data_IF_900246991860
#
_entry.id   IF_900246991860
#
_cell.length_a   1.000
_cell.length_b   1.000
_cell.length_c   1.000
_cell.angle_alpha   90.00
_cell.angle_beta   90.00
_cell.angle_gamma   90.00
#
_symmetry.space_group_name_H-M   'P 1'
#
loop_
_entity.id
_entity.type
_entity.pdbx_description
1 polymer ?
#
# COMPACT_ATOMS: atom_id res chain seq x y z
N UNK A 1 19.45 25.68 17.63
CA UNK A 1 18.49 25.28 17.25
C UNK A 1 17.99 24.16 16.58
N UNK A 2 17.33 23.46 17.37
CA UNK A 2 17.41 21.81 16.21
C UNK A 2 15.97 22.03 15.86
N UNK A 3 15.29 22.82 14.64
CA UNK A 3 14.29 22.60 14.01
C UNK A 3 14.58 21.58 12.64
N UNK A 4 13.51 21.12 13.11
CA UNK A 4 13.25 19.63 12.01
C UNK A 4 12.92 20.21 10.87
N UNK A 5 11.98 21.62 11.23
CA UNK A 5 10.99 21.65 9.25
C UNK A 5 12.03 22.67 8.53
N UNK A 6 13.63 22.69 9.11
CA UNK A 6 14.73 23.38 8.11
C UNK A 6 15.06 21.86 7.01
N UNK A 7 15.00 21.27 7.73
CA UNK A 7 15.95 19.45 7.23
C UNK A 7 15.36 19.36 5.73
N UNK A 8 16.27 18.95 5.16
CA UNK A 8 15.92 18.37 3.73
C UNK A 8 14.54 16.91 3.86
N UNK A 9 13.84 17.03 3.76
CA UNK A 9 12.84 16.00 3.53
C UNK A 9 12.88 14.98 2.31
N UNK A 10 12.58 13.50 2.37
CA UNK A 10 12.78 12.54 1.66
C UNK A 10 11.82 11.22 1.87
N UNK A 11 10.86 11.14 0.61
CA UNK A 11 10.21 9.53 0.83
C UNK A 11 11.21 8.15 0.48
N UNK A 12 10.67 7.03 1.02
CA UNK A 12 11.53 6.10 0.69
C UNK A 12 10.71 5.14 0.87
N UNK A 13 10.79 4.33 -0.84
CA UNK A 13 9.90 3.08 -0.90
C UNK A 13 10.20 2.28 0.01
N UNK A 14 9.99 0.93 0.62
CA UNK A 14 10.20 -0.10 1.29
C UNK A 14 9.54 -1.30 0.72
N UNK A 15 9.52 -2.76 0.32
CA UNK A 15 9.57 -3.56 0.47
C UNK A 15 9.63 -4.34 1.36
N UNK A 16 8.76 -5.71 1.27
CA UNK A 16 8.65 -6.70 2.46
C UNK A 16 8.89 -7.85 1.72
N UNK A 17 10.50 -8.28 2.37
CA UNK A 17 10.57 -10.32 2.04
C UNK A 17 10.39 -10.63 3.46
N UNK A 18 10.57 -12.15 3.37
CA UNK A 18 11.15 -13.21 4.13
C UNK A 18 11.52 -12.78 5.26
N UNK A 19 12.79 -11.84 4.91
CA UNK A 19 14.06 -11.49 6.19
C UNK A 19 13.06 -9.87 6.79
N UNK A 20 11.99 -9.54 5.88
CA UNK A 20 11.47 -8.47 6.85
C UNK A 20 11.41 -7.24 5.72
N UNK A 21 11.83 -6.06 6.47
CA UNK A 21 11.37 -4.55 5.56
C UNK A 21 13.20 -4.36 5.33
N UNK A 22 12.86 -3.66 3.62
CA UNK A 22 14.23 -3.43 2.78
C UNK A 22 13.93 -2.19 2.17
N UNK A 23 14.99 -0.90 2.31
CA UNK A 23 14.90 0.38 2.17
C UNK A 23 15.01 0.07 0.62
N UNK A 24 14.16 1.06 -0.35
CA UNK A 24 14.39 1.08 -2.24
C UNK A 24 15.90 1.70 -2.25
N UNK A 25 16.58 1.72 -3.40
CA UNK A 25 17.32 2.51 -3.41
C UNK A 25 17.23 3.62 -3.77
N UNK A 26 16.47 4.28 -4.58
CA UNK A 26 15.98 5.22 -5.24
C UNK A 26 14.93 6.25 -4.04
N UNK A 27 15.27 7.35 -3.70
CA UNK A 27 14.56 8.64 -2.59
C UNK A 27 14.36 9.36 -3.49
N UNK A 28 13.08 9.90 -2.50
CA UNK A 28 12.30 11.32 -3.52
C UNK A 28 11.90 12.40 -2.70
N UNK A 29 12.81 13.36 -2.81
CA UNK A 29 13.36 14.91 -2.07
C UNK A 29 12.18 15.20 -2.34
N UNK A 30 11.24 15.58 -1.06
CA UNK A 30 10.36 16.50 -0.58
C UNK A 30 10.62 18.17 -0.16
N UNK A 31 10.50 19.25 -0.75
CA UNK A 31 10.59 20.06 -0.18
C UNK A 31 9.64 21.02 0.77
N UNK A 32 9.72 21.07 1.88
CA UNK A 32 8.90 20.91 3.23
C UNK A 32 7.63 22.63 2.65
N UNK A 33 6.64 22.64 2.90
CA UNK A 33 6.15 23.71 2.53
C UNK A 33 4.63 23.43 3.03
N UNK A 34 3.87 24.27 3.70
CA UNK A 34 2.90 24.19 4.84
C UNK A 34 2.05 23.13 4.21
N UNK A 35 1.65 22.79 2.80
CA UNK A 35 0.83 21.76 2.07
C UNK A 35 1.24 21.00 2.33
N UNK A 36 2.40 20.29 2.41
CA UNK A 36 3.13 19.23 2.62
C UNK A 36 3.00 18.79 4.32
N UNK A 37 3.52 19.90 5.16
CA UNK A 37 3.49 19.63 6.50
C UNK A 37 2.04 19.01 7.08
N UNK A 38 0.89 19.70 6.06
CA UNK A 38 -0.66 19.40 6.64
C UNK A 38 -0.35 17.82 5.92
N UNK A 39 -0.40 17.58 4.78
CA UNK A 39 -0.02 16.14 4.57
C UNK A 39 0.40 15.40 4.98
N UNK A 40 1.40 15.51 5.98
CA UNK A 40 2.68 14.87 6.66
C UNK A 40 1.73 14.81 7.92
N UNK A 41 1.20 15.44 8.69
CA UNK A 41 0.15 15.76 9.77
C UNK A 41 -1.06 14.56 9.64
N UNK A 42 -1.68 14.62 8.29
CA UNK A 42 -2.84 13.92 8.03
C UNK A 42 -2.51 12.24 7.91
N UNK A 43 -1.59 12.47 7.90
CA UNK A 43 -0.68 10.70 7.43
C UNK A 43 -0.15 10.02 8.70
N UNK A 44 -0.01 10.77 10.40
CA UNK A 44 0.96 10.74 11.45
C UNK A 44 0.21 9.56 11.61
N UNK A 45 -0.61 8.87 11.65
CA UNK A 45 -1.18 7.80 11.90
C UNK A 45 -0.72 6.76 11.67
N UNK A 46 -0.35 6.58 10.17
CA UNK A 46 0.19 5.69 9.38
C UNK A 46 1.43 5.94 9.32
N UNK A 47 2.25 6.45 9.90
CA UNK A 47 3.72 7.08 9.77
C UNK A 47 4.16 6.82 11.43
N UNK A 48 3.15 6.87 12.45
CA UNK A 48 3.78 6.15 13.93
C UNK A 48 3.59 4.82 13.89
N UNK A 49 2.42 4.04 13.34
CA UNK A 49 2.49 2.42 12.73
C UNK A 49 4.13 2.15 12.27
N UNK A 50 4.05 2.84 10.95
CA UNK A 50 5.10 2.39 10.37
C UNK A 50 6.67 2.87 11.03
N UNK A 51 6.81 3.48 11.51
CA UNK A 51 7.90 3.96 12.43
C UNK A 51 8.13 2.76 13.66
N UNK A 52 6.91 2.52 14.47
CA UNK A 52 7.01 1.53 15.26
C UNK A 52 7.52 0.06 14.89
N UNK A 53 7.01 -0.15 13.82
CA UNK A 53 7.19 -1.35 12.96
C UNK A 53 8.79 -1.55 12.84
N UNK A 54 8.93 -0.64 11.84
CA UNK A 54 11.03 0.11 11.51
C UNK A 54 11.95 -0.20 12.20
N UNK A 55 11.11 0.88 13.77
CA UNK A 55 11.92 0.95 14.84
C UNK A 55 12.60 -0.65 15.21
N UNK A 56 11.77 -1.38 15.17
CA UNK A 56 12.04 -2.98 15.51
C UNK A 56 12.54 -3.99 14.46
N UNK A 57 12.81 -3.37 13.40
CA UNK A 57 13.77 -4.04 12.00
C UNK A 57 14.88 -3.45 11.72
N UNK A 58 15.85 -4.25 10.63
CA UNK A 58 17.23 -3.92 10.34
C UNK A 58 17.07 -2.88 9.87
N UNK A 59 15.74 -2.10 9.47
CA UNK A 59 15.75 -0.64 8.71
C UNK A 59 16.38 0.52 9.38
N UNK A 60 17.65 1.06 9.26
CA UNK A 60 17.63 2.50 9.73
C UNK A 60 17.79 3.97 9.10
N UNK A 61 16.69 4.80 9.32
CA UNK A 61 15.89 5.72 8.46
C UNK A 61 16.76 6.67 9.62
N UNK A 62 17.31 8.02 8.88
CA UNK A 62 17.90 8.91 9.80
C UNK A 62 16.63 9.55 10.85
N UNK A 63 15.57 9.65 10.44
CA UNK A 63 14.43 9.88 11.72
C UNK A 63 14.32 9.76 12.86
N UNK A 64 15.14 8.07 12.93
CA UNK A 64 15.19 7.43 14.36
C UNK A 64 16.13 7.57 15.18
N UNK A 65 17.50 8.32 14.59
CA UNK A 65 18.86 9.08 15.30
C UNK A 65 18.47 10.86 15.39
N UNK A 66 19.14 11.13 16.71
CA UNK A 66 19.52 12.45 16.73
C UNK A 66 18.42 13.25 17.10
N UNK A 67 18.34 14.11 17.99
CA UNK A 67 17.56 15.03 18.49
C UNK A 67 17.09 15.51 17.58
N UNK A 68 16.98 16.43 16.23
CA UNK A 68 16.70 16.39 15.19
C UNK A 68 15.28 15.56 14.77
N UNK A 69 15.69 13.97 14.55
CA UNK A 69 14.94 13.27 14.41
C UNK A 69 14.05 12.53 15.61
N UNK A 70 14.87 12.89 16.35
CA UNK A 70 13.59 12.43 17.94
C UNK A 70 12.24 13.78 17.72
N UNK A 71 12.11 14.70 17.34
CA UNK A 71 11.36 16.34 17.31
C UNK A 71 10.35 15.79 16.71
N UNK A 72 11.04 15.33 15.17
CA UNK A 72 9.98 15.14 13.95
C UNK A 72 9.07 13.93 14.13
N UNK A 73 9.79 12.91 14.90
CA UNK A 73 8.92 11.44 15.58
C UNK A 73 7.83 11.97 16.06
N UNK A 74 8.80 12.78 17.14
CA UNK A 74 7.69 13.25 18.67
C UNK A 74 6.31 13.61 17.36
N UNK A 75 6.90 14.96 16.93
CA UNK A 75 5.74 15.71 16.42
C UNK A 75 4.58 15.21 15.47
N UNK A 76 5.22 13.67 14.95
CA UNK A 76 4.59 12.57 14.49
C UNK A 76 3.62 11.99 15.35
N UNK A 77 4.13 11.31 16.62
CA UNK A 77 3.15 11.04 17.42
C UNK A 77 2.26 11.62 18.30
N UNK A 78 2.40 13.02 18.52
CA UNK A 78 1.75 13.88 19.16
C UNK A 78 0.35 13.82 18.40
N UNK A 79 0.39 14.06 16.53
CA UNK A 79 -0.45 13.96 15.76
C UNK A 79 -1.30 12.54 15.27
N UNK A 80 -0.85 11.36 15.48
CA UNK A 80 -1.34 10.07 15.51
C UNK A 80 -2.84 10.36 15.93
N UNK A 81 -2.96 10.85 17.23
CA UNK A 81 -4.44 10.39 18.04
C UNK A 81 -5.16 11.34 17.10
N UNK A 82 -5.32 12.28 16.44
CA UNK A 82 -6.02 13.20 15.91
C UNK A 82 -6.45 12.93 14.46
N UNK A 83 -5.56 12.15 13.77
CA UNK A 83 -5.72 11.45 12.46
C UNK A 83 -6.14 9.71 12.23
N UNK A 84 -7.12 9.85 13.13
CA UNK A 84 -7.18 8.06 13.05
C UNK A 84 -7.39 7.62 11.27
N UNK A 85 -8.34 8.43 10.85
CA UNK A 85 -8.36 7.95 9.71
C UNK A 85 -7.59 8.58 8.49
N UNK A 86 -6.15 8.07 8.05
CA UNK A 86 -5.55 8.54 7.75
C UNK A 86 -4.95 8.34 6.09
N UNK A 87 -6.10 7.36 5.46
CA UNK A 87 -6.64 7.12 4.58
C UNK A 87 -6.41 7.58 3.32
N UNK A 88 -7.58 8.94 2.95
CA UNK A 88 -7.31 9.79 1.94
C UNK A 88 -6.23 10.65 2.51
N UNK A 89 -5.44 11.06 3.36
CA UNK A 89 -4.02 11.90 3.13
C UNK A 89 -2.91 11.26 2.80
N UNK A 90 -3.25 9.76 3.03
CA UNK A 90 -2.08 8.51 2.40
C UNK A 90 -2.49 8.97 0.57
N UNK A 91 -3.47 8.49 0.29
CA UNK A 91 -4.40 8.53 -0.91
C UNK A 91 -4.09 9.93 -1.56
N UNK A 92 -4.01 11.13 -1.04
CA UNK A 92 -3.72 12.50 -1.58
C UNK A 92 -2.36 12.51 -1.73
N UNK A 93 -1.81 12.06 -0.58
CA UNK A 93 -0.08 11.92 -1.16
C UNK A 93 0.49 11.30 -2.10
N UNK A 94 0.13 10.16 -2.26
CA UNK A 94 0.51 9.17 -3.25
C UNK A 94 -0.37 9.90 -4.62
N UNK A 95 -1.27 10.40 -4.57
CA UNK A 95 -1.74 10.73 -6.08
C UNK A 95 -0.93 12.46 -6.44
N UNK A 96 -0.22 12.81 -5.55
CA UNK A 96 0.78 14.12 -5.53
C UNK A 96 1.66 13.58 -6.00
N UNK A 97 2.58 12.39 -5.65
CA UNK A 97 3.32 11.70 -6.24
C UNK A 97 3.45 10.75 -7.53
N UNK A 98 2.21 10.60 -7.95
CA UNK A 98 1.77 9.93 -9.08
C UNK A 98 1.75 10.83 -10.42
N UNK A 99 1.49 12.77 -9.90
CA UNK A 99 1.05 13.79 -10.98
C UNK A 99 2.36 13.99 -10.72
N UNK A 100 3.42 13.81 -10.14
CA UNK A 100 5.18 14.14 -10.36
C UNK A 100 5.66 13.32 -11.62
N UNK A 101 6.10 13.79 -12.67
CA UNK A 101 6.81 13.38 -13.43
C UNK A 101 8.15 13.05 -13.25
N UNK A 102 8.84 13.46 -12.46
CA UNK A 102 9.98 13.55 -11.58
C UNK A 102 9.93 12.26 -10.69
N UNK A 103 8.86 11.55 -10.18
CA UNK A 103 8.51 10.36 -9.31
C UNK A 103 8.51 9.43 -10.41
N UNK A 104 8.48 9.33 -11.48
CA UNK A 104 8.44 7.97 -12.49
C UNK A 104 9.26 6.81 -12.14
N UNK A 105 10.54 7.04 -12.01
CA UNK A 105 11.69 6.56 -11.69
C UNK A 105 11.55 5.62 -10.37
N UNK A 106 11.02 6.42 -9.27
CA UNK A 106 11.01 6.40 -7.88
C UNK A 106 9.35 5.57 -7.37
N UNK A 107 9.00 5.63 -8.09
CA UNK A 107 7.42 4.93 -8.52
C UNK A 107 7.68 3.40 -8.89
N UNK A 108 8.39 3.43 -9.97
CA UNK A 108 8.86 1.93 -10.96
C UNK A 108 9.66 0.99 -9.84
N UNK A 109 10.08 1.38 -8.62
CA UNK A 109 11.08 0.39 -7.55
C UNK A 109 10.86 -0.92 -7.47
N UNK A 110 9.21 -1.50 -7.57
CA UNK A 110 8.67 -2.47 -6.65
C UNK A 110 8.15 -3.28 -8.09
N UNK A 111 8.15 -3.77 -8.39
CA UNK A 111 7.59 -5.31 -9.23
C UNK A 111 6.92 -5.94 -8.27
N UNK A 112 5.57 -6.19 -9.13
CA UNK A 112 4.65 -7.16 -8.84
C UNK A 112 5.02 -8.56 -8.75
N UNK A 113 5.06 -9.29 -7.91
CA UNK A 113 5.99 -10.64 -8.01
C UNK A 113 4.96 -11.99 -7.54
N UNK A 114 4.89 -13.46 -8.19
CA UNK A 114 4.44 -14.08 -7.59
C UNK A 114 5.66 -15.20 -7.09
N UNK A 115 5.09 -15.32 -5.54
CA UNK A 115 6.27 -15.82 -5.07
C UNK A 115 5.85 -17.34 -4.97
N UNK A 116 6.94 -18.55 -4.88
CA UNK A 116 7.00 -19.80 -4.65
C UNK A 116 5.31 -20.20 -4.07
N UNK A 117 5.26 -19.52 -2.70
CA UNK A 117 4.37 -20.03 -1.92
C UNK A 117 2.66 -19.54 -2.28
N UNK A 118 2.83 -19.13 -3.55
CA UNK A 118 1.59 -18.56 -3.67
C UNK A 118 0.54 -17.52 -3.87
N UNK A 119 2.18 -16.35 -3.04
CA UNK A 119 1.40 -15.16 -2.62
C UNK A 119 2.02 -14.16 -3.86
N UNK A 120 1.21 -13.05 -3.99
CA UNK A 120 1.38 -11.90 -4.95
C UNK A 120 2.28 -10.66 -3.60
N UNK A 121 3.28 -10.52 -3.96
CA UNK A 121 4.15 -9.25 -3.09
C UNK A 121 4.89 -8.12 -3.77
N UNK A 122 5.30 -6.63 -3.59
CA UNK A 122 5.70 -6.14 -4.51
C UNK A 122 6.89 -5.95 -3.55
N UNK A 123 7.83 -6.51 -4.66
CA UNK A 123 9.56 -6.50 -4.19
C UNK A 123 10.54 -5.92 -4.84
N UNK A 124 11.51 -4.75 -4.05
CA UNK A 124 12.72 -4.51 -5.21
C UNK A 124 13.49 -5.19 -6.06
N UNK A 125 14.29 -4.57 -6.93
CA UNK A 125 14.94 -5.71 -8.36
C UNK A 125 15.73 -6.53 -7.31
N UNK A 126 16.19 -6.21 -6.18
CA UNK A 126 17.29 -7.22 -5.45
C UNK A 126 16.56 -8.39 -4.98
N UNK A 127 14.95 -8.20 -4.39
CA UNK A 127 14.18 -9.36 -3.75
C UNK A 127 13.39 -10.16 -4.89
N UNK A 128 12.65 -9.17 -6.01
CA UNK A 128 12.43 -9.98 -7.08
C UNK A 128 13.13 -11.03 -8.67
N UNK A 129 14.33 -10.41 -8.13
CA UNK A 129 15.31 -11.72 -8.92
C UNK A 129 16.19 -12.80 -7.90
N UNK A 130 15.02 -13.17 -7.19
CA UNK A 130 15.27 -14.71 -6.44
C UNK A 130 14.39 -15.57 -6.87
N UNK A 131 14.87 -17.37 -6.97
CA UNK A 131 14.73 -17.88 -7.71
C UNK A 131 13.33 -18.15 -7.40
N UNK A 132 12.64 -19.11 -8.66
CA UNK A 132 10.96 -18.96 -8.82
C UNK A 132 10.29 -17.76 -8.59
N UNK A 133 11.07 -16.83 -8.99
CA UNK A 133 9.80 -15.80 -8.66
C UNK A 133 9.19 -15.11 -9.64
N UNK A 134 8.06 -15.13 -10.28
CA UNK A 134 7.58 -14.52 -11.70
C UNK A 134 7.01 -13.12 -11.28
N UNK A 135 7.72 -12.40 -12.38
CA UNK A 135 7.23 -10.87 -12.38
C UNK A 135 5.79 -11.20 -13.25
N UNK A 136 4.57 -10.05 -12.49
CA UNK A 136 3.42 -10.08 -13.30
C UNK A 136 3.25 -8.43 -13.22
N UNK A 137 2.42 -8.33 -14.97
CA UNK A 137 2.17 -7.02 -15.03
C UNK A 137 1.66 -6.11 -14.48
N UNK A 138 2.18 -4.79 -14.21
CA UNK A 138 1.68 -3.81 -13.17
C UNK A 138 0.48 -3.07 -14.01
N UNK A 139 0.11 -3.38 -15.63
CA UNK A 139 -1.34 -2.63 -16.30
C UNK A 139 -2.29 -2.81 -15.69
N UNK A 140 -2.20 -4.13 -14.72
CA UNK A 140 -3.80 -4.29 -14.99
C UNK A 140 -4.79 -4.72 -13.72
N UNK A 141 -4.24 -3.51 -12.46
CA UNK A 141 -4.92 -3.26 -11.46
C UNK A 141 -5.51 -2.70 -10.70
N UNK A 142 -6.68 -1.90 -11.67
CA UNK A 142 -7.43 -1.32 -11.62
C UNK A 142 -8.50 -2.09 -10.41
N UNK A 143 -8.63 -1.87 -9.22
CA UNK A 143 -8.95 -2.41 -8.18
C UNK A 143 -10.22 -4.19 -8.09
N UNK A 144 -11.22 -3.74 -9.24
CA UNK A 144 -11.30 -5.02 -9.64
C UNK A 144 -11.04 -6.37 -9.74
N UNK A 145 -9.66 -6.62 -9.38
CA UNK A 145 -8.96 -8.01 -9.29
C UNK A 145 -9.35 -8.86 -8.12
N UNK A 146 -10.44 -9.12 -7.13
CA UNK A 146 -11.19 -9.88 -6.97
C UNK A 146 -12.24 -10.40 -8.02
N UNK A 147 -12.48 -10.03 -8.84
CA UNK A 147 -13.16 -10.60 -10.18
C UNK A 147 -12.32 -11.49 -10.88
N UNK A 148 -13.22 -12.44 -10.67
CA UNK A 148 -13.06 -13.66 -11.58
C UNK A 148 -11.99 -13.66 -12.64
N UNK A 149 -11.19 -14.28 -12.81
CA UNK A 149 -10.57 -14.37 -14.35
C UNK A 149 -11.24 -15.80 -14.64
N UNK A 150 -12.27 -14.87 -15.67
CA UNK A 150 -13.24 -16.40 -16.16
C UNK A 150 -12.27 -16.50 -17.76
N UNK A 151 -12.19 -17.74 -17.99
CA UNK A 151 -11.98 -18.37 -18.80
C UNK A 151 -13.28 -18.46 -19.69
N UNK A 152 -12.19 -18.74 -21.42
CA UNK A 152 -13.73 -17.95 -22.52
C UNK A 152 -14.63 -19.19 -22.44
N UNK A 153 -14.12 -20.46 -21.92
CA UNK A 153 -15.24 -21.91 -21.43
C UNK A 153 -16.39 -21.31 -19.88
N UNK A 154 -15.71 -20.68 -19.11
CA UNK A 154 -16.63 -19.79 -18.02
C UNK A 154 -17.70 -18.87 -18.67
N UNK A 155 -16.92 -17.76 -19.21
CA UNK A 155 -18.12 -17.25 -20.39
C UNK A 155 -19.05 -18.16 -21.11
N UNK A 156 -18.65 -18.58 -21.93
CA UNK A 156 -19.52 -20.17 -22.47
C UNK A 156 -20.67 -20.89 -21.44
N UNK A 157 -19.86 -21.27 -20.44
CA UNK A 157 -21.02 -21.93 -19.27
C UNK A 157 -21.79 -21.07 -18.84
N UNK A 158 -21.11 -19.85 -18.82
CA UNK A 158 -22.37 -18.72 -18.10
C UNK A 158 -23.15 -18.23 -18.78
N UNK A 159 -23.39 -18.20 -20.26
CA UNK A 159 -24.76 -18.08 -20.91
C UNK A 159 -25.21 -19.07 -20.95
N UNK A 160 -25.06 -20.44 -21.34
CA UNK A 160 -25.60 -21.38 -21.52
C UNK A 160 -26.15 -21.94 -20.13
N UNK A 161 -25.53 -21.76 -18.91
CA UNK A 161 -26.58 -21.46 -17.51
C UNK A 161 -27.36 -19.86 -17.39
N UNK A 162 -27.24 -18.99 -18.35
CA UNK A 162 -28.07 -18.43 -18.37
C UNK A 162 -29.68 -18.49 -19.43
N UNK A 163 -29.57 -19.47 -20.46
CA UNK A 163 -30.95 -19.79 -20.64
C UNK A 163 -31.38 -20.94 -20.47
N UNK A 164 -30.99 -21.50 -19.05
CA UNK A 164 -31.85 -22.43 -18.16
C UNK A 164 -32.92 -21.57 -16.95
N UNK A 165 -34.11 -22.22 -17.04
CA UNK A 165 -34.82 -21.69 -16.09
C UNK A 165 -34.41 -22.35 -14.35
N UNK A 166 -34.03 -23.23 -14.49
CA UNK A 166 -33.81 -23.89 -12.95
C UNK A 166 -32.43 -22.88 -12.58
N UNK A 167 -31.54 -22.02 -13.39
CA UNK A 167 -30.73 -21.49 -12.91
C UNK A 167 -30.72 -20.14 -12.78
N UNK A 168 -32.38 -19.50 -13.50
CA UNK A 168 -33.11 -18.48 -13.14
C UNK A 168 -33.70 -18.30 -11.88
N UNK A 169 -34.35 -19.50 -11.85
CA UNK A 169 -35.06 -19.30 -10.55
C UNK A 169 -34.20 -19.75 -9.14
N UNK A 170 -33.05 -20.01 -8.96
CA UNK A 170 -32.65 -20.42 -7.95
C UNK A 170 -31.74 -18.84 -8.03
N UNK A 171 -31.05 -18.28 -9.08
CA UNK A 171 -30.01 -16.63 -8.51
C UNK A 171 -31.36 -15.78 -8.16
N UNK A 172 -32.84 -16.15 -8.46
CA UNK A 172 -33.99 -15.24 -8.11
C UNK A 172 -34.82 -15.16 -6.64
N UNK A 173 -34.09 -16.55 -6.22
CA UNK A 173 -34.38 -17.09 -4.77
C UNK A 173 -33.47 -16.30 -3.83
N UNK A 174 -34.16 -15.59 -2.78
CA UNK A 174 -33.07 -14.81 -2.00
C UNK A 174 -32.30 -15.53 -1.12
N UNK A 175 -31.22 -15.37 -0.65
CA UNK A 175 -29.70 -16.21 0.02
C UNK A 175 -30.53 -16.38 1.28
N UNK A 176 -30.93 -17.94 1.58
CA UNK A 176 -30.84 -17.93 2.83
C UNK A 176 -30.03 -17.95 3.85
N UNK A 177 -29.31 -16.98 3.93
CA UNK A 177 -28.31 -16.22 4.63
C UNK A 177 -28.75 -14.35 5.13
N UNK A 178 -30.03 -14.64 4.13
CA UNK A 178 -30.40 -12.99 4.44
C UNK A 178 -30.74 -12.67 6.20
N UNK A 179 -31.05 -13.88 6.88
CA UNK A 179 -32.07 -14.14 8.17
C UNK A 179 -31.46 -14.57 9.58
N UNK A 180 -30.18 -14.13 9.41
CA UNK A 180 -29.40 -14.82 10.49
C UNK A 180 -29.60 -14.02 11.82
N UNK A 181 -30.00 -13.47 12.34
CA UNK A 181 -30.58 -12.68 13.64
C UNK A 181 -29.03 -13.35 14.51
N UNK A 182 -28.48 -12.58 15.00
CA UNK A 182 -27.03 -13.23 16.10
C UNK A 182 -27.74 -12.26 17.49
N UNK A 183 -27.81 -13.42 18.48
CA UNK A 183 -28.49 -13.23 19.56
C UNK A 183 -27.47 -12.35 20.56
N UNK A 184 -28.45 -11.39 21.12
CA UNK A 184 -27.52 -9.81 21.83
C UNK A 184 -26.71 -10.65 22.74
#
# INVERSE_FOLDING_TARGET
EDNWENEAFCLKVLCEDEKGWHVCETLFTIKMNENMKSMIKGCSAYLARMYAILRQSAVTLNCFDGPVGFKFTSWVDQHALDNVNFLDSYLALRTKLVEDEKAAKFLSQLHRCHLPTGKVYWLCNKHSSGPRITHLSTEVTTRNEVGRVYYEEDVKLKEVLGHSDVYKQKKKAKSPSAGIVLPK
#
